data_IF_717088031523
#
_entry.id   IF_717088031523
#
_cell.length_a   1.000
_cell.length_b   1.000
_cell.length_c   1.000
_cell.angle_alpha   90.00
_cell.angle_beta   90.00
_cell.angle_gamma   90.00
#
_symmetry.space_group_name_H-M   'P 1'
#
loop_
_entity.id
_entity.type
_entity.pdbx_description
1 polymer ?
#
# COMPACT_ATOMS: atom_id res chain seq x y z
N UNK A 1 15.97 0.64 0.26
CA UNK A 1 14.82 0.29 0.97
C UNK A 1 14.16 -0.37 0.52
N UNK A 2 13.54 -1.98 1.38
CA UNK A 2 12.66 -2.43 0.25
C UNK A 2 11.28 -2.03 0.33
N UNK A 3 10.05 -2.20 -0.23
CA UNK A 3 8.39 -1.31 -0.09
C UNK A 3 7.75 -2.53 -1.17
N UNK A 4 6.88 -3.68 0.12
CA UNK A 4 6.25 -4.35 -0.72
C UNK A 4 4.53 -4.02 -0.67
N UNK A 5 4.08 -4.11 -2.10
CA UNK A 5 2.65 -3.82 -1.98
C UNK A 5 2.14 -5.28 -2.61
N UNK A 6 1.59 -5.76 -1.84
CA UNK A 6 0.04 -6.51 -1.67
C UNK A 6 -0.84 -6.05 -2.48
N UNK A 7 -1.46 -6.58 -3.59
CA UNK A 7 -2.84 -6.72 -4.55
C UNK A 7 -3.12 -8.05 -4.39
N UNK A 8 -4.96 -7.91 -4.97
CA UNK A 8 -5.90 -9.15 -4.72
C UNK A 8 -7.01 -8.66 -5.84
N UNK A 9 -7.00 -9.01 -6.92
CA UNK A 9 -8.18 -8.67 -7.88
C UNK A 9 -7.32 -7.90 -9.52
N UNK A 10 -8.12 -7.43 -10.22
CA UNK A 10 -7.41 -6.75 -11.53
C UNK A 10 -7.45 -5.30 -10.90
N UNK A 11 -8.67 -4.55 -10.19
CA UNK A 11 -8.44 -3.21 -9.55
C UNK A 11 -7.62 -3.04 -9.00
N UNK A 12 -7.59 -3.51 -7.62
CA UNK A 12 -6.52 -3.24 -7.11
C UNK A 12 -4.25 -3.60 -7.65
N UNK A 13 -4.71 -4.62 -8.75
CA UNK A 13 -3.42 -4.87 -9.53
C UNK A 13 -2.68 -3.53 -10.26
N UNK A 14 -3.92 -3.44 -10.82
CA UNK A 14 -3.55 -1.67 -11.73
C UNK A 14 -3.01 -0.85 -10.56
N UNK A 15 -3.68 -0.43 -9.61
CA UNK A 15 -3.37 0.63 -8.83
C UNK A 15 -1.84 -0.05 -7.80
N UNK A 16 -1.90 -1.39 -7.76
CA UNK A 16 -0.61 -1.40 -7.53
C UNK A 16 0.76 -1.46 -8.57
N UNK A 17 0.29 -1.50 -9.62
CA UNK A 17 1.57 -1.64 -10.62
C UNK A 17 1.59 0.30 -10.11
N UNK A 18 0.57 1.21 -10.26
CA UNK A 18 0.76 2.62 -10.67
C UNK A 18 2.11 2.99 -9.62
N UNK A 19 1.68 2.52 -8.42
CA UNK A 19 2.25 2.67 -6.77
C UNK A 19 3.93 2.39 -6.96
N UNK A 20 3.75 0.91 -7.37
CA UNK A 20 5.22 0.44 -8.20
C UNK A 20 5.89 1.15 -8.90
N UNK A 21 5.58 1.87 -10.10
CA UNK A 21 6.19 2.36 -10.70
C UNK A 21 6.33 3.93 -10.13
N UNK A 22 5.47 4.39 -9.62
CA UNK A 22 5.84 6.30 -8.71
C UNK A 22 6.16 6.19 -7.61
N UNK A 23 6.22 5.02 -6.53
CA UNK A 23 7.08 5.29 -5.29
C UNK A 23 8.69 5.61 -5.84
N UNK A 24 9.21 5.05 -6.41
CA UNK A 24 10.79 5.43 -6.55
C UNK A 24 10.84 6.71 -7.56
N UNK A 25 9.91 7.61 -8.49
CA UNK A 25 10.10 8.45 -8.71
C UNK A 25 10.00 10.10 -7.78
N UNK A 26 9.09 9.36 -6.94
CA UNK A 26 8.99 10.55 -5.76
C UNK A 26 10.05 10.14 -4.44
N UNK A 27 10.58 9.18 -3.96
CA UNK A 27 11.65 8.70 -3.18
C UNK A 27 12.43 7.24 -4.26
N UNK A 28 13.51 7.86 -4.28
CA UNK A 28 14.40 7.17 -5.59
C UNK A 28 15.15 5.83 -4.56
N UNK A 29 15.53 5.88 -3.03
CA UNK A 29 15.83 5.07 -2.53
C UNK A 29 14.83 3.79 -2.42
N UNK A 30 13.47 4.08 -2.81
CA UNK A 30 12.33 2.57 -2.33
C UNK A 30 12.79 1.87 -3.73
N UNK A 31 12.99 0.63 -3.32
CA UNK A 31 12.71 -0.54 -4.51
C UNK A 31 11.36 -1.55 -3.93
N UNK A 32 10.45 -0.87 -4.83
CA UNK A 32 9.34 -1.41 -4.85
C UNK A 32 9.66 -2.81 -5.37
N UNK A 33 8.63 -3.94 -4.62
CA UNK A 33 8.31 -5.15 -5.39
C UNK A 33 6.92 -5.65 -5.09
N UNK A 34 6.42 -6.30 -6.07
CA UNK A 34 4.72 -6.94 -6.13
C UNK A 34 4.60 -8.34 -5.07
N UNK A 35 3.19 -8.76 -5.34
CA UNK A 35 3.38 -10.09 -4.49
C UNK A 35 3.39 -10.83 -6.28
N UNK A 36 3.88 -11.56 -6.05
CA UNK A 36 3.67 -12.67 -7.65
C UNK A 36 1.69 -12.91 -7.27
N UNK A 37 1.62 -12.93 -9.45
CA UNK A 37 -0.01 -13.05 -9.31
C UNK A 37 -0.94 -13.90 -8.54
N UNK A 38 -2.07 -13.35 -8.08
CA UNK A 38 -3.11 -13.19 -7.23
C UNK A 38 -2.23 -14.91 -6.32
N UNK A 39 -2.27 -13.87 -4.97
CA UNK A 39 -2.16 -15.01 -3.87
C UNK A 39 -3.26 -16.19 -3.93
N UNK A 40 -2.22 -17.29 -4.48
CA UNK A 40 -3.28 -18.64 -5.27
C UNK A 40 -4.34 -19.01 -4.27
N UNK A 41 -5.35 -19.24 -5.21
CA UNK A 41 -6.46 -19.90 -4.14
C UNK A 41 -6.30 -21.25 -3.70
N UNK A 42 -6.18 -21.20 -2.42
CA UNK A 42 -5.74 -22.24 -1.77
C UNK A 42 -4.17 -22.31 -1.16
N UNK A 43 -3.64 -21.00 -1.27
CA UNK A 43 -2.17 -21.09 -0.75
C UNK A 43 -2.69 -19.99 0.91
N UNK A 44 -2.10 -20.52 1.63
CA UNK A 44 -1.84 -19.85 2.88
C UNK A 44 -1.47 -18.60 2.87
N UNK A 45 -2.25 -17.49 2.55
CA UNK A 45 -1.54 -16.23 2.79
C UNK A 45 -0.89 -15.42 3.47
N UNK A 46 -1.26 -15.89 4.43
CA UNK A 46 -0.76 -15.10 6.14
C UNK A 46 0.69 -15.94 5.85
N UNK A 47 1.22 -16.99 5.39
CA UNK A 47 2.77 -17.15 5.72
C UNK A 47 3.45 -16.83 4.32
N UNK A 48 1.96 -16.25 3.02
CA UNK A 48 3.09 -16.27 2.10
C UNK A 48 3.34 -14.44 1.96
N UNK A 49 2.63 -13.96 2.95
CA UNK A 49 2.82 -12.60 3.10
C UNK A 49 3.69 -12.16 4.00
N UNK A 50 4.11 -12.85 5.16
CA UNK A 50 4.61 -13.12 6.20
C UNK A 50 6.08 -13.10 5.31
N UNK A 51 6.32 -14.21 4.99
CA UNK A 51 7.66 -14.13 3.87
C UNK A 51 7.94 -13.15 3.17
N UNK A 52 7.08 -12.37 2.27
CA UNK A 52 7.24 -11.37 1.70
C UNK A 52 7.56 -10.03 2.40
N UNK A 53 6.86 -9.91 3.53
CA UNK A 53 7.47 -8.56 4.42
C UNK A 53 8.60 -9.13 5.45
N UNK A 54 8.95 -10.65 5.66
CA UNK A 54 10.40 -10.47 6.05
C UNK A 54 11.51 -10.24 5.57
N UNK A 55 12.26 -9.16 6.28
CA UNK A 55 13.24 -8.42 5.85
C UNK A 55 13.00 -7.32 4.60
N UNK A 56 11.73 -6.61 4.90
CA UNK A 56 11.18 -5.70 4.55
C UNK A 56 10.62 -4.70 5.25
N UNK A 57 10.52 -3.07 4.71
CA UNK A 57 10.81 -2.06 5.95
C UNK A 57 9.52 -1.70 6.16
N UNK A 58 8.75 -1.82 4.66
CA UNK A 58 7.09 -1.28 4.79
C UNK A 58 6.61 -2.08 3.67
N UNK A 59 5.49 -2.73 4.06
CA UNK A 59 4.39 -3.54 3.36
C UNK A 59 3.42 -2.68 3.00
N UNK A 60 2.60 -2.37 1.76
CA UNK A 60 1.37 -1.32 1.85
C UNK A 60 0.47 -2.54 1.28
N UNK A 61 -1.05 -2.48 1.72
CA UNK A 61 -1.94 -3.24 0.97
C UNK A 61 -3.17 -2.15 0.35
N UNK A 62 -3.09 -2.60 -1.12
CA UNK A 62 -4.50 -2.24 -1.52
C UNK A 62 -5.38 -2.68 -1.91
N UNK A 63 -6.25 -2.01 -0.73
CA UNK A 63 -7.88 -2.40 -0.38
C UNK A 63 -8.81 -1.51 -1.58
N UNK A 64 -9.89 -2.35 -2.40
CA UNK A 64 -11.16 -2.26 -2.91
C UNK A 64 -12.62 -2.96 -2.33
N UNK A 65 -13.48 -2.57 -2.81
CA UNK A 65 -14.91 -3.36 -2.36
C UNK A 65 -14.72 -4.66 -2.72
N UNK A 66 -13.84 -4.93 -3.90
CA UNK A 66 -13.88 -6.16 -4.54
C UNK A 66 -13.41 -6.99 -3.83
N UNK A 67 -12.10 -6.48 -2.84
CA UNK A 67 -11.64 -6.93 -2.52
C UNK A 67 -11.18 -7.51 -0.78
N UNK A 68 -11.83 -6.44 -0.07
CA UNK A 68 -11.85 -5.98 1.46
C UNK A 68 -12.35 -7.18 2.61
N UNK A 69 -13.29 -7.66 1.50
CA UNK A 69 -13.72 -9.21 2.42
C UNK A 69 -13.27 -10.22 2.26
N UNK A 70 -12.10 -10.28 1.34
CA UNK A 70 -11.66 -11.56 0.24
C UNK A 70 -11.18 -12.50 1.91
N UNK A 71 -11.46 -13.51 1.97
CA UNK A 71 -11.32 -14.80 3.20
C UNK A 71 -9.87 -14.60 3.52
N UNK A 72 -8.94 -14.08 2.42
CA UNK A 72 -7.77 -13.72 2.67
C UNK A 72 -7.05 -12.62 3.51
N UNK A 73 -7.64 -11.27 4.03
CA UNK A 73 -7.80 -10.60 4.81
C UNK A 73 -8.03 -11.15 6.45
N UNK A 74 -8.97 -11.96 6.21
CA UNK A 74 -9.36 -12.57 7.60
C UNK A 74 -8.47 -13.59 8.08
N UNK A 75 -7.57 -13.89 7.97
CA UNK A 75 -6.58 -14.96 8.43
C UNK A 75 -5.40 -14.46 9.04
N UNK A 76 -5.27 -15.11 10.39
CA UNK A 76 -4.35 -15.47 11.19
C UNK A 76 -3.48 -14.06 11.61
N UNK A 77 -4.39 -12.93 12.29
CA UNK A 77 -3.98 -12.09 12.97
C UNK A 77 -2.61 -12.92 14.09
N UNK A 78 -1.98 -13.62 14.33
CA UNK A 78 -0.79 -14.42 14.83
C UNK A 78 0.70 -14.11 13.79
N UNK A 79 0.07 -14.19 12.50
CA UNK A 79 1.20 -14.48 11.89
C UNK A 79 1.41 -13.05 11.30
N UNK A 80 0.53 -12.17 10.91
CA UNK A 80 0.80 -10.27 11.13
C UNK A 80 1.24 -10.08 11.88
N UNK A 81 1.20 -10.43 13.57
CA UNK A 81 1.55 -10.01 14.43
C UNK A 81 3.01 -9.87 14.53
N UNK A 82 3.35 -10.89 14.59
CA UNK A 82 4.91 -10.86 14.40
C UNK A 82 6.00 -10.18 13.53
N UNK A 83 5.59 -10.05 12.37
CA UNK A 83 5.74 -8.99 11.76
C UNK A 83 5.95 -7.93 11.27
N UNK A 84 4.87 -7.29 11.87
CA UNK A 84 4.65 -6.14 12.14
C UNK A 84 5.54 -5.53 13.66
N UNK A 85 6.01 -6.43 13.96
CA UNK A 85 6.85 -6.09 15.44
C UNK A 85 8.20 -5.41 14.13
N UNK A 86 8.55 -5.91 12.99
CA UNK A 86 9.75 -5.32 12.65
C UNK A 86 9.46 -4.60 10.82
N UNK A 87 8.44 -4.67 10.97
CA UNK A 87 7.73 -4.27 9.45
C UNK A 87 6.58 -3.36 9.62
N UNK A 88 6.57 -2.05 9.25
CA UNK A 88 5.40 -1.14 9.21
C UNK A 88 4.19 -1.57 8.18
N UNK A 89 3.16 -1.94 8.52
CA UNK A 89 2.18 -2.13 7.39
C UNK A 89 0.61 -0.90 7.13
N UNK A 90 0.95 -0.72 6.15
CA UNK A 90 0.12 0.05 5.51
C UNK A 90 -0.91 -0.15 4.78
N UNK A 91 -2.42 -0.14 4.86
CA UNK A 91 -3.88 -0.37 4.18
C UNK A 91 -3.73 1.06 3.71
N UNK A 92 -3.89 0.81 2.05
CA UNK A 92 -4.51 1.89 1.20
C UNK A 92 -5.99 1.70 0.31
N UNK A 93 -6.88 2.77 1.36
CA UNK A 93 -8.26 2.26 0.76
C UNK A 93 -8.67 3.36 -0.85
N UNK A 94 -9.03 2.17 -1.62
CA UNK A 94 -9.58 2.80 -3.14
C UNK A 94 -11.35 2.91 -3.16
N UNK A 95 -11.60 3.83 -2.81
CA UNK A 95 -13.69 3.72 -2.92
C UNK A 95 -13.92 2.97 -1.69
N UNK A 96 -13.19 2.88 -0.16
CA UNK A 96 -13.92 2.38 1.00
C UNK A 96 -12.77 3.70 2.06
N UNK A 97 -14.56 3.29 3.04
CA UNK A 97 -13.89 4.57 4.12
C UNK A 97 -13.35 3.47 5.18
N UNK A 98 -12.79 4.08 6.07
CA UNK A 98 -12.29 2.89 7.34
C UNK A 98 -12.92 1.94 7.86
N UNK A 99 -14.35 2.38 8.08
CA UNK A 99 -15.29 1.46 8.89
C UNK A 99 -15.55 0.17 7.84
N UNK A 100 -15.03 0.00 6.69
CA UNK A 100 -15.18 -1.00 5.66
C UNK A 100 -14.24 -1.89 5.73
N UNK A 101 -12.78 -1.60 6.15
CA UNK A 101 -11.85 -2.52 6.79
C UNK A 101 -12.29 -3.72 8.18
N UNK A 102 -11.70 -4.61 8.37
CA UNK A 102 -12.21 -5.35 8.98
C UNK A 102 -10.76 -5.99 9.74
N UNK A 103 -10.88 -6.47 10.60
CA UNK A 103 -9.70 -7.27 11.26
C UNK A 103 -9.16 -8.21 10.57
N UNK A 104 -7.90 -8.79 10.74
CA UNK A 104 -6.86 -8.02 11.43
C UNK A 104 -6.47 -6.67 10.97
N UNK A 105 -6.88 -6.28 9.44
CA UNK A 105 -6.18 -4.91 8.80
C UNK A 105 -6.73 -3.77 9.56
N UNK A 106 -7.60 -3.61 10.43
CA UNK A 106 -8.43 -2.60 11.04
C UNK A 106 -7.54 -2.15 11.81
N UNK A 107 -6.98 -3.03 12.45
CA UNK A 107 -5.71 -2.54 13.72
C UNK A 107 -4.53 -1.73 13.11
N UNK A 108 -4.22 -1.26 12.15
CA UNK A 108 -3.16 -0.57 11.47
C UNK A 108 -3.70 0.27 11.14
N UNK A 109 -3.10 2.21 11.08
CA UNK A 109 -3.46 3.17 10.65
C UNK A 109 -3.68 3.28 9.00
N UNK A 110 -4.75 2.95 8.42
CA UNK A 110 -5.41 3.16 7.10
C UNK A 110 -4.87 3.87 6.51
N UNK A 111 -4.45 4.25 4.96
CA UNK A 111 -3.98 5.83 4.40
C UNK A 111 -5.56 5.64 2.90
N UNK A 112 -6.15 6.92 3.37
CA UNK A 112 -6.86 7.23 2.31
C UNK A 112 -6.07 7.81 0.97
N UNK A 113 -6.42 7.34 -0.07
CA UNK A 113 -5.73 7.77 -1.32
C UNK A 113 -6.82 8.84 -1.86
N UNK A 114 -6.00 9.93 -1.26
CA UNK A 114 -5.76 11.43 -1.25
C UNK A 114 -4.71 11.49 -1.04
N UNK A 115 -3.99 13.58 -1.85
CA UNK A 115 -2.85 13.83 -1.73
C UNK A 115 -2.50 14.09 -0.52
N UNK A 116 -3.15 14.62 0.57
CA UNK A 116 -2.94 15.00 1.91
C UNK A 116 -2.11 13.45 2.73
N UNK A 117 -3.01 12.26 2.60
CA UNK A 117 -2.67 11.19 3.35
C UNK A 117 -1.66 10.09 2.95
N UNK A 118 -1.64 9.97 0.87
CA UNK A 118 -0.35 9.99 0.72
C UNK A 118 0.72 10.35 0.82
N UNK A 119 0.85 11.73 1.27
CA UNK A 119 1.83 12.43 1.56
C UNK A 119 2.32 11.98 3.20
N UNK A 120 1.40 11.51 4.22
CA UNK A 120 1.81 11.28 5.46
C UNK A 120 2.19 9.69 5.51
N UNK A 121 1.82 9.21 4.00
CA UNK A 121 2.41 7.57 4.20
C UNK A 121 3.66 7.58 3.34
N UNK A 122 3.98 8.40 2.51
CA UNK A 122 5.55 8.46 2.05
C UNK A 122 6.55 9.20 2.80
N UNK A 123 6.03 10.17 3.99
CA UNK A 123 6.88 10.29 5.70
C UNK A 123 7.33 9.25 6.14
N UNK A 124 6.12 8.38 6.37
CA UNK A 124 6.27 7.33 7.19
C UNK A 124 7.49 6.36 6.28
N UNK A 125 7.15 5.77 5.38
CA UNK A 125 8.20 5.43 4.22
C UNK A 125 9.78 5.95 4.63
N UNK A 126 9.63 6.96 4.62
CA UNK A 126 10.55 8.29 4.20
C UNK A 126 12.02 7.96 5.47
N UNK A 127 11.24 8.05 6.62
CA UNK A 127 11.35 7.63 7.80
C UNK A 127 12.63 6.01 7.87
N UNK A 128 11.68 5.11 7.73
CA UNK A 128 12.65 3.33 7.02
C UNK A 128 13.56 3.98 6.49
N UNK A 129 13.76 5.03 5.55
CA UNK A 129 14.99 5.16 4.94
C UNK A 129 16.48 5.36 5.61
N UNK A 130 16.19 5.98 6.76
CA UNK A 130 17.54 6.22 7.78
C UNK A 130 18.58 7.17 6.68
N UNK A 131 19.24 6.56 6.42
CA UNK A 131 21.02 8.00 6.14
C UNK A 131 20.45 7.73 4.42
N UNK A 132 19.49 7.36 3.69
CA UNK A 132 18.86 6.93 2.47
C UNK A 132 17.74 8.03 2.91
N UNK A 133 17.09 8.36 3.48
CA UNK A 133 16.12 9.12 3.77
C UNK A 133 15.75 11.12 3.07
N UNK A 134 15.23 11.03 2.61
CA UNK A 134 14.77 12.18 1.74
C UNK A 134 14.57 13.58 2.82
N UNK A 135 15.29 15.06 2.86
CA UNK A 135 14.63 15.98 3.48
C UNK A 135 13.74 16.26 3.20
N UNK A 136 12.62 16.22 4.29
CA UNK A 136 11.21 16.70 4.53
C UNK A 136 10.70 17.76 3.09
N UNK A 137 11.26 18.92 3.27
CA UNK A 137 10.67 19.81 2.23
C UNK A 137 11.31 18.91 0.19
N UNK A 138 11.74 18.45 -0.08
CA UNK A 138 12.14 17.28 -0.73
C UNK A 138 11.45 16.68 -1.37
N UNK A 139 11.00 15.87 -0.29
CA UNK A 139 9.71 15.27 -0.42
C UNK A 139 8.54 15.17 -0.53
N UNK A 140 8.63 16.44 -0.13
CA UNK A 140 7.04 17.58 -0.33
C UNK A 140 7.11 17.99 -1.56
N UNK A 141 8.18 18.61 -2.19
CA UNK A 141 8.04 19.06 -3.48
C UNK A 141 7.52 18.31 -4.67
N UNK A 142 8.41 16.54 -4.50
CA UNK A 142 8.64 15.73 -5.42
C UNK A 142 7.27 14.85 -5.70
N UNK A 143 6.74 14.83 -4.24
CA UNK A 143 4.94 14.65 -4.40
C UNK A 143 3.83 15.16 -4.63
N UNK A 144 4.33 16.76 -4.34
CA UNK A 144 3.45 17.87 -4.48
C UNK A 144 3.50 17.58 -6.52
N UNK A 145 4.94 17.27 -7.15
CA UNK A 145 5.21 17.64 -8.70
C UNK A 145 4.48 16.29 -9.18
N UNK A 146 4.42 15.40 -8.71
CA UNK A 146 4.34 13.82 -9.18
C UNK A 146 3.03 13.80 -8.88
N UNK A 147 1.85 14.28 -8.21
CA UNK A 147 0.64 13.80 -7.56
C UNK A 147 -0.29 13.48 -9.01
N UNK A 148 0.06 14.33 -9.54
CA UNK A 148 -1.07 14.55 -11.22
C UNK A 148 -0.54 13.34 -12.43
N UNK A 149 1.15 12.60 -11.84
CA UNK A 149 1.65 11.80 -12.69
C UNK A 149 0.62 10.24 -12.44
N UNK A 150 0.19 10.26 -10.87
CA UNK A 150 -0.09 8.90 -10.48
C UNK A 150 -1.61 9.32 -10.54
N UNK A 151 -2.07 10.39 -10.75
CA UNK A 151 -3.67 10.49 -11.12
C UNK A 151 -4.01 9.99 -12.77
N UNK A 152 -2.53 10.26 -13.30
CA UNK A 152 -2.99 10.24 -15.10
C UNK A 152 -2.57 9.17 -15.33
N UNK A 153 -1.75 8.39 -14.67
CA UNK A 153 -1.92 7.06 -15.20
C UNK A 153 -3.23 5.98 -15.06
N UNK A 154 -4.30 6.21 -16.03
CA UNK A 154 -5.72 5.91 -16.17
C UNK A 154 -5.40 4.10 -16.27
N UNK A 155 -5.77 3.35 -15.71
CA UNK A 155 -6.59 2.23 -16.41
C UNK A 155 -8.01 2.11 -16.19
N UNK A 156 -8.59 3.12 -16.49
CA UNK A 156 -10.03 3.50 -17.13
C UNK A 156 -10.81 3.55 -15.61
N UNK A 157 -11.26 4.73 -15.96
CA UNK A 157 -11.88 5.90 -14.70
C UNK A 157 -13.36 5.17 -14.21
N UNK A 158 -13.90 5.38 -12.95
CA UNK A 158 -13.88 6.58 -12.65
C UNK A 158 -12.66 7.21 -11.08
N UNK A 159 -12.67 7.69 -11.06
CA UNK A 159 -11.91 8.27 -9.79
C UNK A 159 -12.48 9.32 -9.65
N UNK A 160 -13.25 9.84 -9.86
CA UNK A 160 -14.66 11.20 -9.84
C UNK A 160 -15.91 11.20 -9.03
N UNK A 161 -16.12 9.82 -8.92
CA UNK A 161 -17.78 9.30 -8.26
C UNK A 161 -17.36 8.86 -6.49
N UNK A 162 -16.28 8.69 -6.07
CA UNK A 162 -15.95 8.48 -4.92
C UNK A 162 -15.44 9.35 -3.60
N UNK A 163 -15.68 10.60 -4.12
CA UNK A 163 -15.23 11.80 -2.85
C UNK A 163 -16.99 13.16 -3.04
N UNK A 164 -17.64 12.48 -3.49
CA UNK A 164 -19.45 13.41 -3.63
C UNK A 164 -20.12 12.16 -3.10
N UNK A 165 -20.31 12.25 -1.60
CA UNK A 165 -21.26 11.71 -0.99
C UNK A 165 -21.27 11.74 0.19
#
# INVERSE_FOLDING_TARGET
MKVFISWSGEDSRKIASELYEWLPMVVQSIQPYMSSESIDKGTRWASSIANELEGTHVGIVVLTPNNVTAPWINFEAGALAKIVDDTRLAPILFGLKPSDVGTPLSQFQVTLFNKEDILKLLKSINICGGDDALPEARLEKMHGALWDDLLGSKPNQPLENACMG
#
